data_IF_144158079512
#
_entry.id   IF_144158079512
#
_cell.length_a   1.000
_cell.length_b   1.000
_cell.length_c   1.000
_cell.angle_alpha   90.00
_cell.angle_beta   90.00
_cell.angle_gamma   90.00
#
_symmetry.space_group_name_H-M   'P 1'
#
loop_
_entity.id
_entity.type
_entity.pdbx_description
1 polymer ?
#
# COMPACT_ATOMS: atom_id res chain seq x y z
N UNK A 1 35.31 -20.19 -34.00
CA UNK A 1 35.81 -19.47 -33.11
C UNK A 1 34.64 -18.00 -32.91
N UNK A 2 33.38 -18.20 -33.17
CA UNK A 2 32.24 -16.81 -33.11
C UNK A 2 31.44 -17.41 -32.24
N UNK A 3 31.25 -18.30 -31.60
CA UNK A 3 29.85 -19.01 -30.64
C UNK A 3 30.37 -18.04 -29.42
N UNK A 4 31.27 -17.51 -29.02
CA UNK A 4 31.88 -17.07 -27.17
C UNK A 4 31.25 -15.83 -27.75
N UNK A 5 31.18 -14.82 -28.53
CA UNK A 5 30.34 -13.44 -28.61
C UNK A 5 29.23 -13.39 -28.20
N UNK A 6 28.17 -14.06 -28.27
CA UNK A 6 26.82 -14.42 -27.68
C UNK A 6 26.51 -14.56 -26.42
N UNK A 7 27.82 -14.89 -25.51
CA UNK A 7 27.37 -15.39 -24.22
C UNK A 7 27.16 -14.52 -23.40
N UNK A 8 26.13 -14.74 -22.31
CA UNK A 8 26.05 -13.77 -21.38
C UNK A 8 27.32 -13.52 -20.66
N UNK A 9 27.57 -12.22 -20.27
CA UNK A 9 28.73 -12.59 -19.15
C UNK A 9 29.00 -12.64 -17.78
N UNK A 10 27.62 -12.55 -17.28
CA UNK A 10 27.24 -13.65 -15.60
C UNK A 10 27.59 -14.84 -15.69
N UNK A 11 28.89 -15.22 -15.02
CA UNK A 11 29.03 -16.42 -14.93
C UNK A 11 27.78 -17.52 -14.90
N UNK A 12 27.00 -16.93 -13.82
CA UNK A 12 25.57 -18.08 -13.59
C UNK A 12 24.82 -18.90 -15.17
N UNK A 13 24.76 -17.61 -15.69
CA UNK A 13 24.36 -17.96 -17.04
C UNK A 13 25.28 -19.30 -18.05
N UNK A 14 26.57 -18.61 -17.85
CA UNK A 14 27.43 -19.38 -18.42
C UNK A 14 27.83 -20.87 -18.41
N UNK A 15 27.37 -20.73 -16.52
CA UNK A 15 27.47 -22.35 -16.21
C UNK A 15 26.13 -22.92 -16.58
N UNK A 16 24.68 -22.52 -16.62
CA UNK A 16 23.49 -22.79 -16.91
C UNK A 16 23.54 -23.24 -18.46
N UNK A 17 24.21 -22.98 -19.55
CA UNK A 17 23.98 -22.75 -20.77
C UNK A 17 24.98 -24.32 -20.99
N UNK A 18 26.11 -24.24 -19.89
CA UNK A 18 27.20 -25.91 -20.33
C UNK A 18 26.21 -26.50 -19.54
N UNK A 19 25.35 -26.78 -18.43
CA UNK A 19 24.38 -27.60 -17.87
C UNK A 19 23.61 -28.30 -18.72
N UNK A 20 23.23 -27.78 -19.73
CA UNK A 20 21.74 -28.00 -20.42
C UNK A 20 20.03 -28.11 -19.77
N UNK A 21 20.00 -28.36 -17.94
CA UNK A 21 19.12 -27.76 -16.96
C UNK A 21 18.69 -26.81 -17.21
N UNK A 22 17.58 -26.40 -17.45
CA UNK A 22 16.80 -25.21 -16.42
C UNK A 22 17.09 -24.84 -15.20
N UNK A 23 17.29 -23.59 -14.66
CA UNK A 23 17.15 -23.16 -13.23
C UNK A 23 16.67 -23.79 -12.03
N UNK A 24 16.81 -25.14 -11.59
CA UNK A 24 16.42 -25.92 -10.33
C UNK A 24 16.02 -24.80 -9.06
N UNK A 25 16.23 -23.76 -9.07
CA UNK A 25 15.83 -22.71 -8.31
C UNK A 25 14.60 -21.85 -8.08
N UNK A 26 14.52 -21.87 -6.82
CA UNK A 26 13.21 -21.06 -6.72
C UNK A 26 13.24 -19.72 -6.70
N UNK A 27 12.42 -19.44 -8.69
CA UNK A 27 12.60 -18.25 -9.17
C UNK A 27 11.86 -17.23 -7.92
N UNK A 28 10.96 -17.34 -7.02
CA UNK A 28 10.46 -16.41 -5.91
C UNK A 28 11.64 -16.66 -4.56
N UNK A 29 12.73 -17.08 -4.71
CA UNK A 29 14.03 -17.03 -3.53
C UNK A 29 14.99 -15.92 -4.04
N UNK A 30 14.75 -16.39 -5.44
CA UNK A 30 16.11 -15.42 -5.89
C UNK A 30 15.52 -13.99 -6.36
N UNK A 31 14.17 -13.41 -6.33
CA UNK A 31 13.50 -12.23 -6.14
C UNK A 31 13.51 -11.61 -5.23
N UNK A 32 13.40 -11.98 -4.11
CA UNK A 32 13.68 -11.82 -2.43
C UNK A 32 14.78 -11.52 -2.24
N UNK A 33 15.54 -12.21 -2.17
CA UNK A 33 16.99 -12.03 -2.49
C UNK A 33 17.39 -10.75 -3.15
N UNK A 34 17.11 -10.59 -4.46
CA UNK A 34 17.54 -9.51 -5.25
C UNK A 34 16.39 -7.93 -4.37
N UNK A 35 15.20 -8.34 -3.97
CA UNK A 35 14.71 -6.86 -3.09
C UNK A 35 15.23 -6.60 -2.10
N UNK A 36 15.79 -7.96 -0.98
CA UNK A 36 16.44 -7.56 -0.08
C UNK A 36 17.68 -6.49 -0.24
N UNK A 37 18.41 -6.95 -1.16
CA UNK A 37 19.80 -6.20 -1.59
C UNK A 37 19.85 -4.87 -1.65
N UNK A 38 18.28 -4.71 -2.02
CA UNK A 38 18.20 -2.87 -2.72
C UNK A 38 17.89 -2.26 -1.65
N UNK A 39 18.36 -1.06 -0.98
CA UNK A 39 18.06 -0.14 0.36
C UNK A 39 16.72 0.67 -0.07
N UNK A 40 16.62 1.30 -1.75
CA UNK A 40 15.35 2.00 -2.11
C UNK A 40 13.97 0.77 -1.93
N UNK A 41 14.69 -0.24 -2.37
CA UNK A 41 13.45 -1.04 -2.20
C UNK A 41 13.06 -1.58 -1.43
N UNK A 42 13.37 -1.76 -0.22
CA UNK A 42 13.44 -1.88 0.87
C UNK A 42 12.88 -1.27 1.59
N UNK A 43 13.01 0.36 1.42
CA UNK A 43 12.48 1.42 1.94
C UNK A 43 10.65 1.07 1.55
N UNK A 44 10.69 1.47 0.07
CA UNK A 44 9.34 1.19 -0.68
C UNK A 44 8.60 0.12 0.25
N UNK A 45 9.11 -1.34 0.11
CA UNK A 45 8.14 -2.33 1.24
C UNK A 45 7.85 -2.02 2.48
N UNK A 46 8.68 -1.29 3.44
CA UNK A 46 8.14 -1.00 4.31
C UNK A 46 7.17 0.48 4.55
N UNK A 47 6.67 1.36 3.37
CA UNK A 47 6.04 2.58 3.66
C UNK A 47 4.76 1.65 3.19
N UNK A 48 4.50 0.79 2.08
CA UNK A 48 3.71 0.07 1.94
C UNK A 48 3.12 -0.46 2.89
N UNK A 49 3.75 -1.63 3.75
CA UNK A 49 3.56 -2.65 5.20
C UNK A 49 3.11 -1.09 6.04
N UNK A 50 3.89 -0.38 6.33
CA UNK A 50 3.00 0.91 7.23
C UNK A 50 1.87 1.02 6.77
N UNK A 51 1.60 1.42 5.19
CA UNK A 51 0.45 1.51 5.17
C UNK A 51 -0.98 0.60 5.41
N UNK A 52 -0.16 -0.39 5.00
CA UNK A 52 -1.37 -1.77 4.88
C UNK A 52 -1.67 -1.89 6.32
N UNK A 53 -0.63 -1.63 7.81
CA UNK A 53 -0.80 -1.84 9.12
C UNK A 53 -1.72 -0.88 9.39
N UNK A 54 -1.21 0.37 9.33
CA UNK A 54 -2.70 1.35 9.47
C UNK A 54 -3.91 1.15 9.04
N UNK A 55 -4.16 0.54 7.79
CA UNK A 55 -5.59 0.52 6.96
C UNK A 55 -6.06 -0.66 8.01
N UNK A 56 -5.30 -1.91 8.56
CA UNK A 56 -6.35 -2.60 9.37
C UNK A 56 -6.26 -2.09 10.76
N UNK A 57 -5.35 -1.77 11.37
CA UNK A 57 -5.42 -0.52 12.87
C UNK A 57 -6.10 0.45 12.98
N UNK A 58 -5.94 1.47 12.04
CA UNK A 58 -6.63 2.55 12.65
C UNK A 58 -8.47 2.15 12.62
N UNK A 59 -9.44 1.42 12.13
CA UNK A 59 -10.43 1.02 11.73
C UNK A 59 -10.55 0.06 13.56
N UNK A 60 -9.76 -0.72 13.49
CA UNK A 60 -10.02 -1.36 14.50
C UNK A 60 -10.09 -0.43 16.39
N UNK A 61 -8.82 0.39 15.90
CA UNK A 61 -8.31 0.92 17.55
C UNK A 61 -9.63 2.11 17.36
N UNK A 62 -9.65 2.77 16.34
CA UNK A 62 -10.65 3.66 16.74
C UNK A 62 -12.48 3.65 16.38
N UNK A 63 -12.83 2.85 15.94
CA UNK A 63 -13.96 2.50 16.01
C UNK A 63 -15.12 3.18 15.00
N UNK A 64 -14.30 3.77 14.32
CA UNK A 64 -14.45 4.92 13.04
C UNK A 64 -15.97 4.00 12.28
N UNK A 65 -17.26 4.29 12.31
CA UNK A 65 -17.66 3.92 11.64
C UNK A 65 -18.14 4.62 10.21
N UNK A 66 -17.82 4.18 8.98
CA UNK A 66 -17.53 4.79 7.66
C UNK A 66 -18.76 5.56 7.56
N UNK A 67 -19.95 4.88 7.76
CA UNK A 67 -21.32 5.39 8.00
C UNK A 67 -21.96 6.11 8.68
N UNK A 68 -21.22 6.68 9.73
CA UNK A 68 -21.61 7.94 10.66
C UNK A 68 -21.56 9.16 10.20
N UNK A 69 -23.35 8.93 10.44
CA UNK A 69 -23.74 10.77 9.68
C UNK A 69 -23.95 11.62 10.68
N UNK A 70 -22.83 12.75 10.57
CA UNK A 70 -23.14 14.56 11.55
C UNK A 70 -23.67 15.26 10.95
N UNK A 71 -25.28 14.81 11.27
CA UNK A 71 -26.05 15.81 10.76
C UNK A 71 -26.14 17.49 11.22
N UNK A 72 -25.65 17.45 12.31
CA UNK A 72 -25.26 18.67 12.90
C UNK A 72 -24.53 19.09 13.36
N UNK A 73 -23.45 20.22 13.97
CA UNK A 73 -22.54 20.61 14.59
C UNK A 73 -22.55 21.54 14.91
N UNK A 74 -22.26 22.12 16.57
CA UNK A 74 -22.31 23.14 16.95
C UNK A 74 -20.77 24.03 17.15
N UNK A 75 -20.32 24.84 16.26
CA UNK A 75 -19.35 25.63 16.33
C UNK A 75 -19.45 26.91 16.76
N UNK A 76 -18.94 27.32 17.72
CA UNK A 76 -18.59 29.06 18.21
C UNK A 76 -20.14 29.28 18.50
N UNK A 77 -21.08 28.06 18.93
CA UNK A 77 -22.49 28.54 18.80
C UNK A 77 -23.48 28.93 18.26
N UNK A 78 -23.02 28.55 16.74
CA UNK A 78 -23.47 28.77 15.29
C UNK A 78 -23.83 27.26 15.18
N UNK A 79 -25.16 26.80 14.60
CA UNK A 79 -25.24 25.07 13.87
C UNK A 79 -24.57 25.46 12.50
N UNK A 80 -24.17 24.49 12.76
CA UNK A 80 -23.56 23.91 11.01
C UNK A 80 -24.16 22.83 10.56
N UNK A 81 -24.38 22.73 9.35
CA UNK A 81 -24.96 21.34 8.33
C UNK A 81 -23.93 21.26 7.68
N UNK A 82 -23.62 19.99 6.93
CA UNK A 82 -22.68 19.65 5.97
C UNK A 82 -22.84 19.88 4.81
N UNK A 83 -22.08 19.95 3.81
CA UNK A 83 -20.79 19.40 4.21
C UNK A 83 -19.73 20.74 5.17
N UNK A 84 -19.24 19.74 6.27
CA UNK A 84 -18.12 20.61 7.08
C UNK A 84 -16.57 20.68 5.92
N UNK A 85 -16.32 21.78 6.28
CA UNK A 85 -14.65 22.29 5.66
C UNK A 85 -13.90 20.63 6.85
N UNK A 86 -12.46 20.89 6.35
CA UNK A 86 -11.56 20.11 7.03
C UNK A 86 -11.19 21.05 8.00
N UNK A 87 -10.92 19.85 8.99
CA UNK A 87 -10.36 19.87 10.65
C UNK A 87 -9.90 18.89 11.28
N UNK A 88 -9.32 19.34 12.45
CA UNK A 88 -8.81 18.18 13.19
C UNK A 88 -9.75 16.90 13.69
N UNK A 89 -10.96 17.01 13.80
CA UNK A 89 -11.90 15.90 13.94
C UNK A 89 -12.17 15.20 12.39
N UNK A 90 -11.79 16.28 11.38
CA UNK A 90 -12.46 15.57 10.07
C UNK A 90 -11.87 16.25 9.28
N UNK A 91 -10.53 15.32 9.00
CA UNK A 91 -9.21 15.45 8.41
C UNK A 91 -9.24 16.12 6.50
N UNK A 92 -9.97 15.52 5.94
CA UNK A 92 -10.09 16.10 4.77
C UNK A 92 -11.88 16.27 4.31
N UNK A 93 -12.43 16.93 5.48
CA UNK A 93 -13.76 17.24 5.55
C UNK A 93 -14.93 16.15 5.56
N UNK A 94 -16.21 16.55 5.31
CA UNK A 94 -17.46 15.56 5.07
C UNK A 94 -18.00 15.37 3.53
N UNK A 95 -18.30 14.72 3.28
CA UNK A 95 -19.38 14.80 2.12
C UNK A 95 -20.88 15.62 2.45
N UNK A 96 -21.56 15.50 1.15
CA UNK A 96 -23.13 16.06 1.52
C UNK A 96 -23.80 15.81 2.53
N UNK A 97 -23.66 14.34 3.36
CA UNK A 97 -24.47 13.74 4.13
C UNK A 97 -23.88 13.85 5.76
N UNK A 98 -22.66 14.72 5.78
CA UNK A 98 -22.20 14.61 6.97
C UNK A 98 -20.87 13.85 7.42
N UNK A 99 -20.92 12.80 6.42
CA UNK A 99 -19.68 11.19 6.59
C UNK A 99 -18.71 12.12 6.30
N UNK A 100 -17.70 11.30 7.29
CA UNK A 100 -16.03 11.43 6.87
C UNK A 100 -15.46 11.07 5.30
N UNK A 101 -14.58 11.72 4.53
CA UNK A 101 -14.01 11.88 3.54
C UNK A 101 -13.12 10.46 3.66
N UNK A 102 -11.98 10.94 4.61
CA UNK A 102 -10.81 10.55 4.73
C UNK A 102 -11.02 8.91 5.29
N UNK A 103 -12.03 8.79 6.84
CA UNK A 103 -12.37 7.52 7.00
C UNK A 103 -12.97 7.04 5.74
N UNK A 104 -14.14 7.25 5.19
CA UNK A 104 -14.16 6.78 4.03
C UNK A 104 -12.69 6.25 2.95
N UNK A 105 -12.11 6.89 2.69
CA UNK A 105 -11.06 6.42 1.66
C UNK A 105 -10.19 5.68 2.69
N UNK A 106 -9.65 5.37 3.98
CA UNK A 106 -9.18 4.46 4.61
C UNK A 106 -9.68 3.20 4.88
N UNK A 107 -11.45 3.07 5.11
CA UNK A 107 -12.23 1.99 4.32
C UNK A 107 -12.53 1.06 2.96
N UNK A 108 -12.00 2.25 1.71
CA UNK A 108 -12.04 2.28 0.80
C UNK A 108 -11.13 1.47 0.38
N UNK A 109 -9.71 1.29 1.43
CA UNK A 109 -8.60 0.56 1.08
C UNK A 109 -8.98 -1.01 1.58
N UNK A 110 -9.76 -0.81 2.40
CA UNK A 110 -9.82 -2.55 3.25
C UNK A 110 -10.98 -3.41 2.45
N UNK A 111 -11.78 -2.63 2.02
CA UNK A 111 -13.10 -3.45 0.92
C UNK A 111 -12.86 -3.96 -0.21
N UNK A 112 -11.41 -3.89 -0.94
CA UNK A 112 -10.90 -4.80 -2.35
C UNK A 112 -10.81 -6.18 -2.14
N UNK A 113 -11.77 -7.09 -0.98
CA UNK A 113 -11.62 -7.89 -1.04
C UNK A 113 -13.08 -8.76 -0.64
N UNK A 114 -14.28 -8.36 -1.16
CA UNK A 114 -15.47 -9.07 -0.87
C UNK A 114 -15.90 -8.23 -1.94
#
# INVERSE_FOLDING_TARGET
>A
MEQNRYLPKNKKYRRMLKSGAPPSGSLYRDAWQALKKDRAAMIGLVVIVALAALSILLPMILGLDPEAIESRRVVDGKNLFPPFAPDLANIMGTDQLGRDIFTRVLYGTVFLCW
#
